data_IF_585129670565
#
_entry.id   IF_585129670565
#
_cell.length_a   1.000
_cell.length_b   1.000
_cell.length_c   1.000
_cell.angle_alpha   90.00
_cell.angle_beta   90.00
_cell.angle_gamma   90.00
#
_symmetry.space_group_name_H-M   'P 1'
#
loop_
_entity.id
_entity.type
_entity.pdbx_description
1 polymer ?
#
# COMPACT_ATOMS: atom_id res chain seq x y z
N UNK A 1 -29.57 -18.75 -0.16
CA UNK A 1 -28.41 -18.09 -1.53
C UNK A 1 -29.95 -16.65 -1.95
N UNK A 2 -29.06 -15.66 -1.28
CA UNK A 2 -29.65 -14.20 -1.54
C UNK A 2 -30.24 -13.92 -3.20
N UNK A 3 -31.30 -12.99 -2.97
CA UNK A 3 -31.72 -12.97 -4.27
C UNK A 3 -30.15 -12.02 -5.54
N UNK A 4 -29.35 -11.64 -4.96
CA UNK A 4 -28.52 -11.17 -5.66
C UNK A 4 -27.06 -12.51 -6.21
N UNK A 5 -27.15 -12.83 -5.57
CA UNK A 5 -26.03 -14.68 -5.55
C UNK A 5 -26.38 -14.77 -7.11
N UNK A 6 -28.15 -15.23 -7.07
CA UNK A 6 -28.67 -15.84 -8.30
C UNK A 6 -28.61 -14.58 -9.37
N UNK A 7 -28.39 -13.34 -9.20
CA UNK A 7 -28.44 -11.75 -10.33
C UNK A 7 -27.08 -11.79 -11.01
N UNK A 8 -25.62 -12.80 -10.17
CA UNK A 8 -24.37 -12.84 -10.60
C UNK A 8 -23.65 -11.36 -9.94
N UNK A 9 -24.27 -10.81 -8.53
CA UNK A 9 -23.58 -10.27 -7.96
C UNK A 9 -23.06 -10.36 -6.90
N UNK A 10 -22.22 -10.69 -6.70
CA UNK A 10 -20.87 -10.77 -5.12
C UNK A 10 -20.83 -9.56 -4.44
N UNK A 11 -21.15 -9.97 -3.12
CA UNK A 11 -20.98 -9.21 -2.06
C UNK A 11 -20.03 -9.65 -0.97
N UNK A 12 -19.39 -8.87 -0.49
CA UNK A 12 -18.21 -8.19 -0.03
C UNK A 12 -18.18 -7.42 1.41
N UNK A 13 -18.10 -8.05 2.57
CA UNK A 13 -17.97 -7.33 3.74
C UNK A 13 -16.49 -6.71 4.10
N UNK A 14 -16.55 -6.21 4.71
CA UNK A 14 -15.23 -5.55 5.07
C UNK A 14 -14.16 -7.08 5.95
N UNK A 15 -15.14 -7.85 7.06
CA UNK A 15 -14.26 -8.82 7.08
C UNK A 15 -14.13 -10.12 6.46
N UNK A 16 -14.53 -10.13 5.56
CA UNK A 16 -14.55 -11.11 4.19
C UNK A 16 -12.99 -11.25 3.76
N UNK A 17 -12.89 -12.87 4.07
CA UNK A 17 -11.33 -12.94 3.70
C UNK A 17 -11.00 -12.74 1.92
N UNK A 18 -12.23 -12.20 1.21
CA UNK A 18 -12.00 -12.28 -0.28
C UNK A 18 -11.75 -10.78 -0.20
N UNK A 19 -12.80 -9.77 0.69
CA UNK A 19 -12.36 -8.59 0.66
C UNK A 19 -11.13 -7.60 0.06
N UNK A 20 -10.55 -6.63 -0.79
CA UNK A 20 -9.66 -6.66 -1.09
C UNK A 20 -8.54 -5.84 -0.01
N UNK A 21 -7.44 -6.63 0.41
CA UNK A 21 -6.56 -6.45 1.36
C UNK A 21 -6.34 -4.94 0.75
N UNK A 22 -5.67 -4.13 0.43
CA UNK A 22 -5.01 -2.93 -0.01
C UNK A 22 -6.25 -1.89 0.35
N UNK A 23 -7.43 -2.57 0.05
CA UNK A 23 -8.43 -1.18 0.50
C UNK A 23 -8.98 -1.38 1.36
N UNK A 24 -8.61 -2.47 2.17
CA UNK A 24 -8.60 -2.78 4.13
C UNK A 24 -7.85 -1.79 4.45
N UNK A 25 -6.64 -1.23 3.83
CA UNK A 25 -5.72 -0.25 4.76
C UNK A 25 -5.94 1.21 4.10
N UNK A 26 -7.20 1.31 4.12
CA UNK A 26 -7.05 3.09 3.50
C UNK A 26 -8.36 3.59 4.59
N UNK A 27 -8.12 5.19 4.95
CA UNK A 27 -9.31 5.78 6.12
C UNK A 27 -11.08 5.51 5.41
N UNK A 28 -10.90 5.37 3.95
CA UNK A 28 -12.11 5.72 3.21
C UNK A 28 -13.12 4.41 2.77
N UNK A 29 -12.01 2.89 3.70
CA UNK A 29 -12.69 1.49 3.24
C UNK A 29 -14.04 1.46 3.36
N UNK A 30 -15.04 0.93 2.28
CA UNK A 30 -16.37 1.15 2.02
C UNK A 30 -16.51 -0.14 3.19
N UNK A 31 -17.42 -0.54 3.78
CA UNK A 31 -17.96 -1.56 5.02
C UNK A 31 -18.67 -2.80 4.46
N UNK A 32 -18.89 -2.44 2.89
CA UNK A 32 -19.82 -3.30 1.65
C UNK A 32 -19.14 -3.38 0.62
N UNK A 33 -18.99 -4.23 -0.38
CA UNK A 33 -18.94 -3.99 -1.81
C UNK A 33 -19.29 -4.77 -2.75
N UNK A 34 -19.91 -4.09 -3.57
CA UNK A 34 -20.56 -5.02 -4.60
C UNK A 34 -20.04 -5.67 -6.26
N UNK A 35 -20.24 -6.67 -6.70
CA UNK A 35 -19.11 -6.96 -7.72
C UNK A 35 -19.79 -7.60 -8.53
N UNK A 36 -19.64 -7.71 -9.64
CA UNK A 36 -19.81 -8.79 -11.17
C UNK A 36 -18.33 -8.91 -11.55
N UNK A 37 -18.35 -9.83 -11.77
CA UNK A 37 -16.89 -10.15 -12.78
C UNK A 37 -16.23 -11.37 -11.47
N UNK A 38 -14.84 -11.59 -11.89
CA UNK A 38 -13.88 -12.29 -11.28
C UNK A 38 -13.23 -11.41 -9.95
N UNK A 39 -13.54 -11.76 -8.67
CA UNK A 39 -12.82 -11.15 -7.54
C UNK A 39 -12.02 -11.98 -7.61
N UNK A 40 -10.77 -11.54 -6.83
CA UNK A 40 -9.51 -12.03 -6.68
C UNK A 40 -8.24 -11.30 -6.27
N UNK A 41 -6.92 -11.34 -5.31
CA UNK A 41 -6.14 -10.87 -4.80
C UNK A 41 -5.22 -10.30 -5.86
N UNK A 42 -5.48 -9.14 -6.09
CA UNK A 42 -5.05 -8.55 -6.99
C UNK A 42 -4.11 -7.64 -6.50
N UNK A 43 -2.82 -7.68 -6.04
CA UNK A 43 -2.13 -7.28 -5.13
C UNK A 43 -1.37 -5.89 -6.52
N UNK A 44 -1.21 -6.63 -8.06
CA UNK A 44 -0.45 -5.76 -9.08
C UNK A 44 -1.57 -4.78 -10.00
N UNK A 45 -1.79 -3.84 -9.10
CA UNK A 45 -3.05 -2.79 -9.70
C UNK A 45 -2.34 -1.70 -9.75
N UNK A 46 -2.63 -1.14 -11.08
CA UNK A 46 -2.53 0.51 -11.40
C UNK A 46 -3.20 0.90 -11.58
N UNK A 47 -4.04 2.47 -10.75
CA UNK A 47 -4.84 2.68 -11.49
C UNK A 47 -4.78 4.02 -12.55
N UNK A 48 -5.37 4.04 -13.75
CA UNK A 48 -5.31 4.71 -14.77
C UNK A 48 -6.37 5.83 -14.62
N UNK A 49 -6.25 7.04 -14.54
CA UNK A 49 -6.97 8.00 -14.44
C UNK A 49 -6.64 9.80 -15.37
N UNK A 50 -8.36 10.53 -15.73
CA UNK A 50 -7.85 11.41 -16.25
C UNK A 50 -9.02 12.15 -16.57
N UNK A 51 -9.23 13.13 -17.87
CA UNK A 51 -9.99 13.58 -18.00
C UNK A 51 -11.09 13.47 -19.11
N UNK A 52 -12.09 13.32 -18.49
CA UNK A 52 -13.37 12.99 -19.48
C UNK A 52 -13.48 13.75 -21.03
N UNK A 53 -12.30 14.83 -21.11
CA UNK A 53 -12.25 15.38 -22.57
C UNK A 53 -11.31 15.35 -22.55
N UNK A 54 -10.61 13.88 -23.16
CA UNK A 54 -8.93 13.85 -23.54
C UNK A 54 -9.01 13.94 -25.06
N UNK A 55 -7.92 15.27 -24.84
CA UNK A 55 -7.33 14.93 -26.02
C UNK A 55 -6.60 13.97 -26.43
N UNK A 56 -6.57 13.95 -28.06
CA UNK A 56 -6.15 12.65 -28.95
C UNK A 56 -4.77 11.98 -28.15
N UNK A 57 -3.41 12.89 -27.76
CA UNK A 57 -2.64 12.54 -27.44
C UNK A 57 -2.67 11.72 -26.01
N UNK A 58 -3.31 12.16 -24.95
CA UNK A 58 -3.92 11.71 -23.72
C UNK A 58 -4.35 10.36 -23.63
N UNK A 59 -5.43 10.25 -25.01
CA UNK A 59 -6.15 8.98 -25.26
C UNK A 59 -4.95 7.94 -26.04
N UNK A 60 -4.29 8.00 -26.80
CA UNK A 60 -2.93 7.38 -27.05
C UNK A 60 -2.22 6.73 -25.70
N UNK A 61 -1.67 7.89 -25.14
CA UNK A 61 -0.87 7.80 -23.84
C UNK A 61 -1.71 6.58 -22.92
N UNK A 62 -3.28 6.84 -22.49
CA UNK A 62 -3.75 6.24 -21.70
C UNK A 62 -3.60 4.35 -22.08
N UNK A 63 -3.66 4.08 -23.42
CA UNK A 63 -4.06 3.01 -24.36
C UNK A 63 -2.73 2.68 -24.37
N UNK A 64 -1.69 3.14 -24.30
CA UNK A 64 0.02 2.96 -24.46
C UNK A 64 0.05 2.51 -22.98
N UNK A 65 0.20 3.12 -22.11
CA UNK A 65 0.34 2.40 -20.38
C UNK A 65 -0.95 1.20 -20.23
N UNK A 66 -2.04 1.20 -20.86
CA UNK A 66 -2.89 0.16 -20.44
C UNK A 66 -2.64 -1.19 -21.09
N UNK A 67 -1.88 -0.98 -22.06
CA UNK A 67 -1.37 -1.96 -22.92
C UNK A 67 -0.32 -2.36 -22.46
N UNK A 68 0.53 -1.87 -21.81
CA UNK A 68 1.82 -2.02 -21.34
C UNK A 68 1.56 -3.11 -20.12
N UNK A 69 0.97 -2.52 -19.05
CA UNK A 69 0.38 -3.02 -17.90
C UNK A 69 0.01 -4.29 -17.73
N UNK A 70 -0.74 -4.37 -18.98
CA UNK A 70 -2.06 -5.55 -19.21
C UNK A 70 -0.85 -7.08 -19.65
N UNK A 71 -0.14 -6.71 -20.43
CA UNK A 71 1.25 -7.12 -21.24
C UNK A 71 1.86 -7.86 -20.18
N UNK A 72 1.98 -6.81 -19.31
CA UNK A 72 3.38 -7.11 -17.79
C UNK A 72 2.54 -8.24 -16.71
N UNK A 73 0.78 -8.39 -17.01
CA UNK A 73 0.06 -9.29 -16.14
C UNK A 73 -0.77 -8.45 -14.95
N UNK A 74 -0.78 -6.64 -14.99
CA UNK A 74 -0.61 -6.23 -14.11
C UNK A 74 -1.91 -5.51 -14.33
N UNK A 75 -3.25 -5.75 -13.34
CA UNK A 75 -4.72 -5.24 -13.77
C UNK A 75 -4.73 -3.87 -13.62
N UNK A 76 -5.31 -3.16 -14.58
CA UNK A 76 -5.68 -1.94 -14.93
C UNK A 76 -6.77 -1.73 -14.11
N UNK A 77 -6.97 -0.48 -13.48
CA UNK A 77 -7.98 -0.25 -12.33
C UNK A 77 -8.39 1.32 -13.25
N UNK A 78 -9.62 1.40 -13.24
CA UNK A 78 -9.88 2.78 -13.37
C UNK A 78 -11.71 2.93 -13.06
N UNK A 79 -11.92 4.37 -13.58
CA UNK A 79 -13.58 4.46 -13.00
C UNK A 79 -14.66 4.54 -13.74
N UNK A 80 -14.37 3.38 -15.34
CA UNK A 80 -15.74 3.37 -16.21
C UNK A 80 -16.02 4.82 -16.68
N UNK A 81 -15.48 6.23 -16.46
CA UNK A 81 -15.77 7.78 -17.10
C UNK A 81 -15.43 8.00 -18.59
N UNK A 82 -16.00 8.85 -19.26
CA UNK A 82 -15.66 9.20 -20.50
C UNK A 82 -14.09 9.33 -20.62
N UNK A 83 -13.24 9.52 -21.62
CA UNK A 83 -12.31 9.85 -21.89
C UNK A 83 -11.12 8.93 -21.56
N UNK A 84 -10.44 9.42 -20.72
CA UNK A 84 -9.11 8.63 -20.57
C UNK A 84 -9.68 6.75 -19.48
N UNK A 85 -10.51 6.78 -19.07
CA UNK A 85 -11.13 5.92 -18.21
C UNK A 85 -11.37 4.67 -19.40
N UNK A 86 -12.10 5.08 -20.20
CA UNK A 86 -12.65 4.34 -21.53
C UNK A 86 -11.61 3.93 -21.99
N UNK A 87 -10.46 4.57 -22.41
CA UNK A 87 -9.12 4.21 -23.49
C UNK A 87 -8.97 3.07 -22.54
N UNK A 88 -8.34 3.93 -21.30
CA UNK A 88 -7.92 2.55 -20.36
C UNK A 88 -7.95 1.18 -20.52
N UNK A 89 -9.55 0.85 -19.81
CA UNK A 89 -10.25 0.00 -19.82
C UNK A 89 -9.90 -0.98 -21.46
N UNK A 90 -10.01 -0.27 -22.25
CA UNK A 90 -10.46 -0.96 -23.92
C UNK A 90 -9.14 -1.42 -24.34
N UNK A 91 -7.63 -0.95 -24.02
CA UNK A 91 -6.78 -0.84 -24.05
C UNK A 91 -6.21 -1.98 -23.61
N UNK A 92 -6.80 -2.45 -21.93
CA UNK A 92 -6.32 -3.64 -21.07
C UNK A 92 -7.14 -4.65 -22.11
N UNK A 93 -8.13 -4.99 -22.32
CA UNK A 93 -8.83 -5.76 -22.71
C UNK A 93 -8.43 -6.55 -24.08
N UNK A 94 -8.26 -5.43 -24.57
CA UNK A 94 -8.04 -5.43 -26.13
C UNK A 94 -6.26 -5.90 -26.32
N UNK A 95 -5.67 -5.97 -24.93
CA UNK A 95 -4.27 -6.82 -25.03
C UNK A 95 -4.62 -7.75 -24.21
N UNK A 96 -5.47 -8.67 -24.40
CA UNK A 96 -5.91 -10.30 -23.17
C UNK A 96 -5.70 -9.90 -21.71
N UNK A 97 -5.35 -8.47 -21.31
CA UNK A 97 -5.13 -8.09 -19.84
C UNK A 97 -6.45 -7.57 -19.15
N UNK A 98 -6.41 -8.09 -17.63
CA UNK A 98 -7.50 -7.72 -16.47
C UNK A 98 -7.56 -6.35 -16.36
N UNK A 99 -8.62 -5.69 -16.07
CA UNK A 99 -8.77 -4.81 -15.92
C UNK A 99 -10.10 -4.65 -14.64
N UNK A 100 -10.25 -3.55 -14.11
CA UNK A 100 -11.03 -3.64 -12.62
C UNK A 100 -12.18 -2.28 -12.88
N UNK A 101 -13.44 -1.90 -13.31
CA UNK A 101 -13.99 -0.86 -13.12
C UNK A 101 -14.28 -0.87 -11.84
N UNK A 102 -14.35 0.14 -11.26
CA UNK A 102 -14.62 0.95 -9.82
C UNK A 102 -16.02 2.41 -10.47
N UNK A 103 -17.07 2.06 -10.20
CA UNK A 103 -18.23 2.72 -10.71
C UNK A 103 -18.74 3.96 -9.58
N UNK A 104 -19.01 5.11 -9.61
CA UNK A 104 -20.12 6.08 -8.97
C UNK A 104 -21.47 5.51 -8.84
N UNK A 105 -21.72 4.79 -9.38
CA UNK A 105 -22.88 3.71 -9.41
C UNK A 105 -23.34 2.89 -8.64
N UNK A 106 -24.40 2.23 -8.09
CA UNK A 106 -24.88 0.67 -8.23
C UNK A 106 -24.43 -0.10 -9.21
N UNK A 107 -23.64 -1.74 -9.20
CA UNK A 107 -23.55 -2.29 -9.95
C UNK A 107 -24.54 -2.64 -11.16
N UNK A 108 -26.02 -2.47 -10.63
CA UNK A 108 -27.49 -2.37 -11.98
C UNK A 108 -27.54 -1.26 -12.76
N UNK A 109 -26.32 0.03 -12.30
CA UNK A 109 -26.77 0.74 -13.01
C UNK A 109 -25.25 1.05 -14.22
N UNK A 110 -25.74 1.76 -15.56
CA UNK A 110 -24.50 1.94 -16.29
C UNK A 110 -24.70 3.49 -16.42
N UNK A 111 -23.13 3.71 -16.36
CA UNK A 111 -22.94 5.59 -16.03
C UNK A 111 -21.69 5.71 -16.36
N UNK A 112 -21.09 6.47 -18.04
CA UNK A 112 -22.31 6.93 -18.42
C UNK A 112 -23.04 6.25 -19.80
N UNK A 113 -23.96 6.23 -20.19
CA UNK A 113 -24.82 5.22 -20.62
C UNK A 113 -24.13 4.63 -22.14
N UNK A 114 -23.32 5.32 -22.73
CA UNK A 114 -22.23 4.75 -23.56
C UNK A 114 -21.26 3.58 -23.61
N UNK A 115 -20.67 3.30 -22.36
CA UNK A 115 -20.09 2.66 -21.71
C UNK A 115 -20.95 1.33 -21.16
N UNK A 116 -21.94 1.62 -21.46
CA UNK A 116 -23.21 -0.01 -21.15
C UNK A 116 -21.68 -0.81 -21.22
N UNK A 117 -22.14 -1.39 -22.75
CA UNK A 117 -21.27 -2.66 -23.68
C UNK A 117 -19.83 -2.69 -23.02
N UNK A 118 -19.24 -1.82 -22.39
CA UNK A 118 -17.69 -2.21 -22.18
C UNK A 118 -17.90 -2.40 -20.36
N UNK A 119 -18.82 -1.49 -19.92
CA UNK A 119 -18.90 -2.56 -18.82
C UNK A 119 -19.37 -3.59 -18.33
N UNK A 120 -20.23 -4.07 -19.38
CA UNK A 120 -21.00 -5.42 -19.76
C UNK A 120 -19.55 -6.64 -19.71
N UNK A 121 -18.90 -5.83 -20.72
CA UNK A 121 -17.33 -6.99 -21.56
C UNK A 121 -16.46 -6.96 -20.09
N UNK A 122 -16.24 -5.67 -19.14
CA UNK A 122 -15.27 -5.47 -18.11
C UNK A 122 -15.65 -7.26 -17.16
N UNK A 123 -17.16 -6.90 -17.10
CA UNK A 123 -17.83 -7.79 -16.33
C UNK A 123 -17.85 -9.24 -16.65
N UNK A 124 -17.70 -9.62 -17.77
CA UNK A 124 -16.81 -10.73 -18.24
C UNK A 124 -15.51 -11.31 -17.73
N UNK A 125 -14.89 -9.95 -18.42
CA UNK A 125 -13.01 -10.53 -18.44
C UNK A 125 -12.20 -10.01 -17.26
N UNK A 126 -12.96 -9.11 -16.47
CA UNK A 126 -12.55 -8.60 -15.65
C UNK A 126 -12.98 -8.55 -14.45
N UNK A 127 -13.10 -7.37 -13.79
CA UNK A 127 -14.34 -7.02 -12.45
C UNK A 127 -14.92 -5.87 -12.13
N UNK A 128 -16.29 -5.59 -12.15
CA UNK A 128 -16.90 -4.63 -11.92
C UNK A 128 -17.06 -4.39 -10.61
N UNK A 129 -16.93 -3.22 -9.42
CA UNK A 129 -16.85 -2.89 -8.34
C UNK A 129 -17.80 -1.84 -7.59
N UNK A 130 -18.83 -1.88 -7.11
CA UNK A 130 -19.68 -0.57 -6.52
C UNK A 130 -19.35 -0.56 -5.08
N UNK A 131 -19.83 0.45 -4.17
CA UNK A 131 -19.26 0.74 -2.73
C UNK A 131 -20.93 1.06 -2.43
N UNK A 132 -22.17 1.43 -3.50
CA UNK A 132 -23.36 1.94 -3.14
C UNK A 132 -24.24 0.29 -3.96
N UNK A 133 -25.59 0.71 -3.38
CA UNK A 133 -26.22 -0.17 -3.54
C UNK A 133 -26.89 -0.69 -4.73
N UNK A 134 -27.55 -1.84 -5.17
CA UNK A 134 -27.02 -2.44 -6.79
C UNK A 134 -27.54 -1.51 -7.53
N UNK A 135 -28.85 -0.62 -6.92
CA UNK A 135 -29.86 0.60 -7.70
C UNK A 135 -29.36 1.46 -7.92
N UNK A 136 -28.03 2.01 -6.80
CA UNK A 136 -28.06 3.17 -6.55
C UNK A 136 -28.18 4.21 -7.79
N UNK A 137 -28.68 5.50 -7.87
CA UNK A 137 -28.77 6.12 -9.44
C UNK A 137 -27.06 6.91 -9.44
N UNK A 138 -26.78 7.72 -10.54
CA UNK A 138 -25.69 8.13 -10.46
C UNK A 138 -26.02 9.90 -9.80
N UNK A 139 -25.26 10.14 -9.15
CA UNK A 139 -24.97 11.26 -8.41
C UNK A 139 -23.98 11.90 -7.77
N UNK A 140 -23.67 12.92 -8.31
CA UNK A 140 -22.41 13.98 -8.13
C UNK A 140 -21.30 13.75 -7.02
N UNK A 141 -22.18 13.26 -5.76
CA UNK A 141 -21.44 12.91 -4.27
C UNK A 141 -20.76 11.64 -4.58
N UNK A 142 -21.26 10.82 -5.74
CA UNK A 142 -20.65 9.43 -5.67
C UNK A 142 -19.35 9.64 -6.06
N UNK A 143 -18.95 10.05 -6.99
CA UNK A 143 -17.40 9.78 -7.88
C UNK A 143 -16.68 10.43 -7.03
N UNK A 144 -16.35 11.58 -6.30
CA UNK A 144 -15.19 11.61 -5.43
C UNK A 144 -15.17 10.37 -4.55
N UNK A 145 -16.03 9.85 -3.55
CA UNK A 145 -15.83 8.63 -2.97
C UNK A 145 -15.57 7.33 -3.61
N UNK A 146 -16.50 7.04 -5.06
CA UNK A 146 -15.33 6.13 -5.61
C UNK A 146 -14.45 6.36 -5.80
N UNK A 147 -14.11 7.63 -6.13
CA UNK A 147 -12.28 7.74 -6.52
C UNK A 147 -11.37 7.05 -5.36
N UNK A 148 -11.68 7.24 -3.70
CA UNK A 148 -11.09 7.25 -2.69
C UNK A 148 -11.10 5.32 -3.10
N UNK A 149 -12.06 4.85 -3.31
CA UNK A 149 -11.86 3.05 -3.85
C UNK A 149 -10.82 2.78 -4.04
N UNK A 150 -10.72 3.62 -5.71
CA UNK A 150 -9.97 3.35 -6.90
C UNK A 150 -8.75 3.64 -6.39
N UNK A 151 -8.48 4.60 -5.63
CA UNK A 151 -7.07 4.85 -5.35
C UNK A 151 -6.39 3.29 -3.88
N UNK A 152 -7.61 3.27 -3.29
CA UNK A 152 -7.18 2.18 -1.85
C UNK A 152 -6.86 0.94 -3.01
N UNK A 153 -7.62 0.43 -3.68
CA UNK A 153 -7.96 -0.89 -4.49
C UNK A 153 -6.23 -0.64 -5.28
N UNK A 154 -5.82 0.39 -5.94
CA UNK A 154 -4.67 0.10 -6.71
C UNK A 154 -3.30 0.28 -5.70
N UNK A 155 -2.11 0.01 -6.07
CA UNK A 155 -1.07 0.25 -5.63
C UNK A 155 -0.17 1.66 -5.87
N UNK A 156 -0.45 2.18 -7.05
CA UNK A 156 -0.26 3.09 -7.60
C UNK A 156 -1.43 4.25 -8.60
N UNK A 157 -0.97 4.83 -9.00
CA UNK A 157 -2.05 6.11 -10.26
C UNK A 157 -1.28 6.98 -11.22
N UNK A 158 -1.22 6.34 -12.01
CA UNK A 158 -1.57 7.51 -13.25
C UNK A 158 -2.07 8.08 -13.56
N UNK A 159 -1.77 9.65 -13.57
CA UNK A 159 -2.53 10.45 -13.77
C UNK A 159 -2.37 10.75 -15.67
N UNK A 160 -3.16 10.60 -17.11
CA UNK A 160 -2.91 10.90 -17.96
C UNK A 160 -2.44 12.72 -18.41
N UNK A 161 -3.88 13.42 -18.22
CA UNK A 161 -4.27 14.35 -18.40
C UNK A 161 -5.15 14.91 -17.47
N UNK A 162 -5.42 16.51 -17.02
CA UNK A 162 -5.98 16.46 -15.82
C UNK A 162 -6.21 17.84 -15.82
N UNK A 163 -7.30 18.89 -16.39
CA UNK A 163 -7.03 20.14 -16.03
C UNK A 163 -7.35 20.58 -14.58
N UNK A 164 -7.46 22.07 -14.10
CA UNK A 164 -7.59 22.39 -12.71
C UNK A 164 -8.39 21.72 -12.33
N UNK A 165 -10.12 21.90 -12.84
CA UNK A 165 -11.18 20.88 -12.37
C UNK A 165 -11.34 19.87 -12.17
N UNK A 166 -10.38 18.99 -12.72
CA UNK A 166 -10.70 17.56 -12.96
C UNK A 166 -10.85 16.76 -11.66
N UNK A 167 -11.80 15.95 -11.56
CA UNK A 167 -11.37 14.09 -10.93
C UNK A 167 -10.65 14.14 -10.49
N UNK A 168 -9.43 13.78 -11.87
CA UNK A 168 -7.85 13.20 -11.69
C UNK A 168 -6.95 14.17 -10.59
N UNK A 169 -7.63 14.99 -10.90
CA UNK A 169 -6.29 15.88 -9.50
C UNK A 169 -7.08 15.46 -8.27
N UNK A 170 -8.49 15.20 -8.17
CA UNK A 170 -8.94 14.41 -6.56
C UNK A 170 -8.39 13.16 -6.64
N UNK A 171 -8.15 12.32 -7.15
CA UNK A 171 -7.83 10.90 -7.92
C UNK A 171 -6.29 10.90 -7.06
N UNK A 172 -5.69 11.88 -7.74
CA UNK A 172 -3.88 12.17 -7.17
C UNK A 172 -4.06 12.40 -5.60
N UNK A 173 -4.47 13.45 -5.33
CA UNK A 173 -4.68 13.76 -4.07
C UNK A 173 -5.09 12.35 -3.18
N UNK A 174 -5.96 11.41 -3.26
CA UNK A 174 -6.55 10.37 -2.43
C UNK A 174 -5.78 9.06 -2.72
N UNK A 175 -4.84 9.10 -3.83
CA UNK A 175 -3.34 7.90 -3.77
C UNK A 175 -2.24 8.34 -2.93
N UNK A 176 -2.16 9.70 -2.87
CA UNK A 176 -1.26 10.41 -1.96
C UNK A 176 -1.51 10.31 -0.52
N UNK A 177 -2.81 10.38 -0.11
CA UNK A 177 -3.30 10.45 1.55
C UNK A 177 -3.61 8.85 1.70
N UNK A 178 -3.76 7.77 0.41
CA UNK A 178 -3.32 6.48 0.97
C UNK A 178 -2.23 6.10 0.90
N UNK A 179 -0.98 6.66 0.68
CA UNK A 179 0.26 6.33 0.49
C UNK A 179 0.68 5.40 -0.65
N UNK A 180 -0.07 6.07 -1.71
CA UNK A 180 0.25 5.32 -2.85
C UNK A 180 1.19 6.15 -3.62
N UNK A 181 2.03 5.82 -4.21
CA UNK A 181 2.46 6.63 -5.59
C UNK A 181 1.92 7.53 -6.65
N UNK A 182 2.09 8.37 -7.13
CA UNK A 182 1.34 8.94 -8.36
C UNK A 182 2.56 9.54 -9.45
N UNK A 183 2.09 8.89 -10.60
CA UNK A 183 3.01 9.17 -11.77
C UNK A 183 1.91 10.55 -12.80
N UNK A 184 2.77 11.37 -12.67
CA UNK A 184 2.42 12.61 -14.32
C UNK A 184 2.92 12.49 -14.85
N UNK A 185 3.12 13.03 -16.63
CA UNK A 185 3.59 13.31 -17.39
C UNK A 185 3.87 15.02 -17.07
N UNK A 186 5.38 15.19 -17.35
CA UNK A 186 5.84 16.99 -17.07
C UNK A 186 4.63 17.51 -17.83
N UNK A 187 3.75 17.34 -18.86
CA UNK A 187 3.20 18.18 -19.36
C UNK A 187 2.14 19.17 -18.72
N UNK A 188 1.34 18.15 -17.47
CA UNK A 188 0.65 18.27 -16.47
C UNK A 188 1.01 19.56 -15.66
N UNK A 189 2.58 19.99 -15.40
CA UNK A 189 3.59 21.40 -14.63
C UNK A 189 2.86 22.71 -15.04
N UNK A 190 2.17 22.47 -16.52
CA UNK A 190 1.32 23.78 -16.29
C UNK A 190 0.23 24.70 -15.73
N UNK A 191 -0.08 23.09 -14.81
CA UNK A 191 -1.07 23.49 -14.21
C UNK A 191 -0.21 24.11 -12.32
N UNK A 192 -0.75 24.86 -11.73
CA UNK A 192 -0.13 24.87 -10.08
C UNK A 192 -0.52 24.08 -9.45
N UNK A 193 -1.59 22.81 -9.66
CA UNK A 193 -2.22 21.64 -8.47
C UNK A 193 -0.62 20.95 -8.86
N UNK A 194 -0.46 21.01 -10.14
CA UNK A 194 0.56 19.71 -10.75
C UNK A 194 2.19 19.92 -10.19
N UNK A 195 2.17 21.05 -10.19
CA UNK A 195 3.87 21.92 -9.69
C UNK A 195 3.50 21.62 -8.16
N UNK A 196 2.86 22.20 -7.44
CA UNK A 196 2.34 22.02 -5.82
C UNK A 196 2.71 19.81 -5.93
N UNK A 197 2.45 19.31 -6.33
CA UNK A 197 2.33 17.74 -6.09
C UNK A 197 3.29 17.41 -6.80
N UNK A 198 4.05 17.84 -7.89
CA UNK A 198 5.83 17.39 -7.91
C UNK A 198 6.64 17.80 -6.74
N UNK A 199 6.16 18.38 -5.64
CA UNK A 199 6.92 18.34 -5.08
C UNK A 199 7.13 17.43 -3.78
N UNK A 200 5.70 16.37 -3.74
CA UNK A 200 5.41 15.87 -2.71
C UNK A 200 6.06 14.59 -2.76
N UNK A 201 6.49 14.07 -1.94
CA UNK A 201 7.31 12.53 -1.54
C UNK A 201 6.05 11.59 -2.53
N UNK A 202 7.00 10.25 -3.23
CA UNK A 202 5.65 9.41 -3.65
C UNK A 202 5.40 9.85 -5.40
N UNK A 203 5.29 11.26 -5.92
CA UNK A 203 4.80 11.77 -6.61
C UNK A 203 6.06 11.82 -8.24
N UNK A 204 6.51 11.09 -9.39
CA UNK A 204 7.08 10.92 -10.40
C UNK A 204 6.49 11.66 -11.21
N UNK A 205 7.05 12.84 -12.17
CA UNK A 205 7.35 13.62 -13.09
C UNK A 205 8.32 13.06 -13.91
N UNK A 206 7.52 12.50 -15.12
CA UNK A 206 8.02 12.17 -16.31
C UNK A 206 7.64 12.94 -17.69
N UNK A 207 8.52 12.64 -18.31
CA UNK A 207 8.92 13.87 -20.00
C UNK A 207 8.42 12.58 -20.98
N UNK A 208 8.61 11.79 -20.46
CA UNK A 208 7.89 10.72 -21.90
C UNK A 208 6.75 9.60 -21.56
N UNK A 209 6.60 8.87 -22.51
CA UNK A 209 6.10 7.97 -22.22
C UNK A 209 6.79 6.46 -22.09
N UNK A 210 8.31 6.69 -22.52
CA UNK A 210 8.93 5.23 -22.24
C UNK A 210 9.33 5.51 -21.06
N UNK A 211 9.79 6.71 -19.98
CA UNK A 211 10.10 6.83 -18.80
C UNK A 211 8.81 6.75 -17.76
N UNK A 212 7.57 7.05 -18.67
CA UNK A 212 6.31 6.81 -17.45
C UNK A 212 6.33 4.98 -17.42
N UNK A 213 6.73 4.14 -18.19
CA UNK A 213 6.75 3.11 -18.39
C UNK A 213 8.09 2.39 -17.71
N UNK A 214 8.95 2.91 -17.70
CA UNK A 214 10.12 2.98 -16.76
C UNK A 214 9.84 2.77 -15.41
N UNK A 215 8.89 3.90 -15.01
CA UNK A 215 8.97 4.45 -13.99
C UNK A 215 7.53 3.13 -13.17
N UNK A 216 6.82 2.85 -13.86
CA UNK A 216 5.64 1.88 -13.66
C UNK A 216 6.52 0.71 -13.66
N UNK A 217 7.31 0.02 -14.33
CA UNK A 217 7.91 -0.88 -14.85
C UNK A 217 9.16 -1.35 -12.97
N UNK A 218 9.18 -0.06 -12.57
CA UNK A 218 10.24 0.15 -11.39
C UNK A 218 9.04 -0.65 -10.33
N UNK A 219 8.05 0.14 -10.13
CA UNK A 219 6.97 -0.19 -9.22
C UNK A 219 6.48 -1.30 -8.89
N UNK A 220 6.34 -1.57 -10.66
CA UNK A 220 5.98 -3.11 -10.31
C UNK A 220 6.61 -4.33 -9.89
N UNK A 221 8.59 -3.53 -9.76
CA UNK A 221 9.55 -4.70 -9.37
C UNK A 221 9.15 -4.54 -7.85
N UNK A 222 9.23 -3.41 -7.83
CA UNK A 222 9.03 -3.49 -5.72
C UNK A 222 7.82 -3.74 -5.16
N UNK A 223 5.97 -4.02 -5.98
CA UNK A 223 5.51 -4.93 -5.94
C UNK A 223 5.65 -6.06 -5.82
N UNK A 224 6.64 -6.64 -7.02
CA UNK A 224 6.83 -8.00 -7.32
C UNK A 224 7.80 -8.48 -5.75
N UNK A 225 8.63 -7.38 -5.47
CA UNK A 225 9.95 -7.24 -4.28
C UNK A 225 8.79 -7.75 -2.82
N UNK A 226 8.93 -9.10 -2.75
CA UNK A 226 8.22 -9.88 -1.19
C UNK A 226 9.24 -9.62 -0.05
N UNK A 227 8.99 -9.65 1.35
CA UNK A 227 10.25 -10.09 2.21
C UNK A 227 11.14 -10.69 1.29
N UNK A 228 11.28 -11.70 0.72
CA UNK A 228 12.58 -12.65 0.11
C UNK A 228 13.04 -11.74 -1.45
N UNK A 229 13.25 -10.70 -1.46
CA UNK A 229 13.81 -9.92 -2.44
C UNK A 229 14.23 -8.76 -1.68
N UNK A 230 14.12 -8.16 -0.69
CA UNK A 230 15.10 -6.74 0.25
C UNK A 230 15.98 -7.16 -0.35
N UNK A 231 16.93 -6.08 -0.12
CA UNK A 231 18.34 -6.52 -0.64
C UNK A 231 19.30 -6.36 0.34
N UNK A 232 20.12 -7.36 0.74
CA UNK A 232 20.57 -7.78 2.27
C UNK A 232 20.78 -6.66 2.77
N UNK A 233 20.62 -6.31 4.35
CA UNK A 233 20.73 -5.13 5.34
C UNK A 233 21.94 -5.42 4.96
N UNK A 234 22.80 -4.17 4.93
CA UNK A 234 24.28 -4.12 5.19
C UNK A 234 24.56 -4.22 6.99
N UNK A 235 25.55 -5.32 7.07
CA UNK A 235 25.76 -6.23 7.85
C UNK A 235 26.41 -5.22 9.23
N UNK A 236 26.11 -3.94 9.08
CA UNK A 236 27.15 -2.49 10.19
C UNK A 236 26.81 -2.88 11.06
N UNK A 237 25.95 -3.54 11.61
CA UNK A 237 25.08 -3.98 12.59
C UNK A 237 26.39 -4.33 13.69
N UNK A 238 26.89 -3.56 14.51
CA UNK A 238 28.29 -3.87 15.58
C UNK A 238 27.37 -5.14 16.28
N UNK A 239 28.33 -6.26 16.72
CA UNK A 239 28.23 -7.63 17.30
C UNK A 239 26.66 -7.80 17.86
N UNK A 240 25.47 -7.82 17.34
CA UNK A 240 24.63 -8.44 17.88
C UNK A 240 24.85 -9.65 17.73
N UNK A 241 24.35 -10.20 18.55
CA UNK A 241 24.91 -12.10 19.17
C UNK A 241 24.78 -13.25 18.14
N UNK A 242 24.44 -12.60 16.74
CA UNK A 242 24.10 -13.42 15.72
C UNK A 242 25.54 -14.06 14.75
N UNK A 243 26.52 -13.48 15.37
CA UNK A 243 27.98 -13.66 14.87
C UNK A 243 28.69 -14.72 15.43
N UNK A 244 28.38 -14.91 16.73
CA UNK A 244 29.06 -15.31 17.66
C UNK A 244 28.27 -17.18 17.47
N UNK A 245 27.45 -17.17 16.48
CA UNK A 245 26.42 -18.20 16.68
C UNK A 245 26.56 -19.56 15.46
N UNK A 246 27.79 -19.12 14.33
CA UNK A 246 27.73 -19.78 13.33
C UNK A 246 26.79 -20.26 12.78
N UNK A 247 25.52 -19.12 12.28
CA UNK A 247 24.21 -19.61 11.55
C UNK A 247 24.52 -19.17 10.32
N UNK A 248 24.10 -20.25 9.26
CA UNK A 248 24.20 -20.47 7.66
C UNK A 248 22.96 -20.14 6.98
N UNK A 249 21.33 -20.68 8.10
CA UNK A 249 20.28 -20.73 7.49
C UNK A 249 19.22 -19.94 8.34
N UNK A 250 18.36 -19.26 8.25
CA UNK A 250 17.75 -18.49 8.79
C UNK A 250 16.22 -18.81 9.53
N UNK A 251 15.22 -19.52 10.30
CA UNK A 251 14.56 -20.40 10.73
C UNK A 251 13.36 -19.40 11.41
N UNK A 252 13.63 -18.38 12.15
CA UNK A 252 12.52 -17.98 13.39
C UNK A 252 13.11 -16.37 13.47
N UNK A 253 12.00 -15.52 13.72
CA UNK A 253 12.31 -14.31 14.58
C UNK A 253 11.92 -14.28 15.81
N UNK A 254 13.33 -14.11 16.62
CA UNK A 254 12.91 -13.94 18.46
C UNK A 254 12.59 -12.21 18.50
N UNK A 255 11.69 -12.05 19.07
CA UNK A 255 11.77 -10.30 19.21
C UNK A 255 11.79 -10.71 21.08
N UNK A 256 12.72 -9.32 21.57
CA UNK A 256 13.37 -9.35 22.88
C UNK A 256 11.93 -7.78 22.98
N UNK A 257 11.03 -8.15 24.53
CA UNK A 257 10.40 -7.31 24.80
C UNK A 257 10.76 -6.19 25.10
N UNK A 258 10.49 -5.05 24.65
CA UNK A 258 10.75 -3.62 24.86
C UNK A 258 11.59 -3.35 26.33
N UNK A 259 12.39 -3.27 26.68
CA UNK A 259 13.15 -3.02 27.66
C UNK A 259 12.45 -1.97 28.89
N UNK A 260 11.66 -2.68 29.93
CA UNK A 260 11.17 -2.51 31.27
C UNK A 260 9.92 -3.57 31.60
N UNK A 261 9.78 -4.82 31.53
CA UNK A 261 9.46 -5.83 32.30
C UNK A 261 7.81 -5.14 31.85
N UNK A 262 7.16 -4.77 31.19
CA UNK A 262 5.93 -4.58 30.77
C UNK A 262 5.60 -5.81 30.12
N UNK A 263 4.52 -6.65 30.72
CA UNK A 263 4.03 -8.05 29.86
C UNK A 263 2.75 -7.31 28.77
N UNK A 264 3.81 -7.79 27.39
CA UNK A 264 2.79 -6.94 26.20
C UNK A 264 3.26 -8.04 25.36
N UNK A 265 2.58 -7.77 23.99
CA UNK A 265 3.08 -8.37 22.65
C UNK A 265 3.67 -7.73 22.05
N UNK A 266 5.55 -8.10 21.26
CA UNK A 266 5.98 -7.09 20.70
C UNK A 266 5.20 -5.90 19.21
N UNK A 267 5.21 -4.65 19.40
CA UNK A 267 4.81 -4.18 18.60
C UNK A 267 5.34 -4.67 17.44
N UNK A 268 6.16 -5.49 16.76
CA UNK A 268 6.18 -6.12 15.68
C UNK A 268 5.62 -7.15 15.10
N UNK A 269 5.23 -7.18 16.36
CA UNK A 269 4.50 -8.80 16.24
C UNK A 269 3.17 -8.54 15.84
N UNK A 270 2.25 -7.28 15.83
CA UNK A 270 1.40 -6.67 15.74
C UNK A 270 1.14 -6.44 14.60
N UNK A 271 2.64 -5.94 14.02
CA UNK A 271 2.30 -4.96 12.56
C UNK A 271 2.75 -6.15 11.23
N UNK A 272 3.49 -7.37 11.87
CA UNK A 272 3.83 -8.28 10.92
C UNK A 272 3.53 -9.66 11.29
N UNK A 273 2.99 -9.73 12.30
CA UNK A 273 2.43 -11.41 12.42
C UNK A 273 2.59 -12.15 11.79
N UNK A 274 1.15 -12.15 11.33
CA UNK A 274 0.40 -12.34 10.06
C UNK A 274 1.05 -12.66 8.63
N UNK A 275 2.14 -11.78 8.57
CA UNK A 275 3.05 -11.51 7.15
C UNK A 275 4.36 -12.75 7.06
N UNK A 276 4.67 -12.96 8.37
CA UNK A 276 5.64 -14.32 8.35
C UNK A 276 5.31 -15.49 8.37
N UNK A 277 5.66 -16.53 7.78
CA UNK A 277 5.60 -17.49 7.74
C UNK A 277 6.46 -18.69 8.48
N UNK A 278 7.67 -17.82 9.40
CA UNK A 278 8.28 -18.66 10.35
C UNK A 278 7.32 -17.94 11.64
N UNK A 279 7.87 -19.49 12.56
CA UNK A 279 6.84 -19.81 13.84
C UNK A 279 7.61 -18.72 14.75
N UNK A 280 6.97 -17.91 15.75
CA UNK A 280 6.80 -17.25 16.39
C UNK A 280 7.28 -17.61 17.75
N UNK A 281 9.12 -17.46 18.47
CA UNK A 281 9.14 -17.70 19.62
C UNK A 281 9.83 -17.05 21.15
N UNK A 282 8.67 -16.74 21.75
CA UNK A 282 9.05 -15.75 22.59
C UNK A 282 10.00 -15.99 24.11
N UNK A 283 10.85 -14.53 24.11
CA UNK A 283 11.91 -15.35 25.05
C UNK A 283 11.44 -14.81 26.82
N UNK A 284 12.02 -15.70 27.53
CA UNK A 284 11.89 -15.37 28.46
C UNK A 284 13.11 -15.31 29.15
N UNK A 285 12.78 -13.99 29.98
CA UNK A 285 14.04 -13.11 30.65
C UNK A 285 14.52 -13.83 31.87
N UNK A 286 15.60 -14.25 32.32
CA UNK A 286 16.37 -15.10 33.41
C UNK A 286 16.65 -14.40 34.49
N UNK A 287 15.69 -13.80 35.56
CA UNK A 287 15.48 -13.64 36.35
C UNK A 287 16.32 -13.34 37.70
N UNK A 288 17.66 -14.23 37.50
CA UNK A 288 18.48 -14.40 38.75
C UNK A 288 19.99 -13.17 38.20
N UNK A 289 19.74 -12.44 36.86
CA UNK A 289 20.76 -11.27 36.12
C UNK A 289 20.74 -10.39 36.63
N UNK A 290 21.89 -9.14 37.33
CA UNK A 290 21.45 -7.82 37.70
C UNK A 290 20.97 -7.08 36.71
N UNK A 291 20.51 -5.73 36.69
CA UNK A 291 19.23 -5.09 35.73
C UNK A 291 20.27 -4.12 35.16
N UNK A 292 21.36 -4.20 35.50
CA UNK A 292 22.28 -2.86 34.93
C UNK A 292 23.10 -3.59 33.43
N UNK A 293 23.04 -4.87 33.27
CA UNK A 293 23.11 -5.49 32.27
C UNK A 293 22.33 -5.09 30.90
N UNK A 294 23.47 -4.55 29.63
CA UNK A 294 22.82 -4.19 28.40
C UNK A 294 21.79 -4.89 28.08
N UNK A 295 21.04 -4.12 27.13
CA UNK A 295 19.44 -5.01 26.57
C UNK A 295 19.36 -6.54 26.20
N UNK A 296 21.06 -6.97 25.65
CA UNK A 296 21.28 -8.13 24.86
C UNK A 296 22.59 -8.69 24.84
N UNK A 297 22.68 -8.84 26.76
CA UNK A 297 23.49 -10.32 27.02
C UNK A 297 23.13 -11.37 27.05
N UNK A 298 23.45 -12.48 26.25
CA UNK A 298 22.97 -13.78 25.71
C UNK A 298 22.58 -14.70 27.09
N UNK A 299 22.63 -14.51 27.86
CA UNK A 299 22.52 -15.26 29.18
C UNK A 299 21.23 -14.26 30.08
N UNK A 300 20.40 -13.40 29.91
CA UNK A 300 20.03 -12.73 29.87
C UNK A 300 18.25 -13.51 29.56
N UNK A 301 18.35 -14.10 28.75
CA UNK A 301 17.45 -14.68 28.07
C UNK A 301 17.20 -16.17 27.67
N UNK A 302 16.91 -16.78 27.97
CA UNK A 302 16.32 -18.29 27.63
C UNK A 302 15.77 -18.39 25.97
N UNK A 303 16.56 -19.21 25.49
CA UNK A 303 15.60 -19.79 23.94
C UNK A 303 15.33 -20.65 24.19
N UNK A 304 14.32 -20.79 23.73
CA UNK A 304 13.27 -22.61 23.96
C UNK A 304 14.23 -23.02 23.09
N UNK A 305 14.29 -24.71 22.86
CA UNK A 305 15.04 -25.60 21.97
C UNK A 305 13.79 -25.13 20.64
N UNK A 306 14.29 -24.91 19.77
CA UNK A 306 13.59 -24.78 18.07
C UNK A 306 13.24 -26.02 18.27
N UNK A 307 11.30 -26.07 17.38
CA UNK A 307 11.26 -27.01 16.57
C UNK A 307 12.28 -27.79 15.66
N UNK A 308 12.13 -29.48 16.00
CA UNK A 308 13.27 -30.09 14.81
C UNK A 308 13.13 -29.71 13.42
N UNK A 309 14.70 -29.39 13.67
CA UNK A 309 15.59 -29.18 11.57
C UNK A 309 15.72 -27.73 11.66
N UNK A 310 15.57 -26.50 12.34
CA UNK A 310 15.81 -25.74 12.13
C UNK A 310 16.79 -24.83 12.96
N UNK A 311 17.89 -24.45 12.96
CA UNK A 311 18.85 -23.29 13.58
C UNK A 311 18.80 -21.98 13.10
N UNK A 312 18.54 -21.35 14.54
CA UNK A 312 18.66 -19.97 14.12
C UNK A 312 17.79 -18.77 14.45
N UNK A 313 18.31 -17.74 15.02
CA UNK A 313 17.20 -17.01 15.61
C UNK A 313 17.45 -15.15 15.37
N UNK A 314 16.79 -14.33 14.68
CA UNK A 314 17.36 -13.23 14.88
C UNK A 314 16.69 -12.42 16.08
N UNK A 315 17.65 -11.48 16.44
CA UNK A 315 17.09 -10.99 18.02
C UNK A 315 17.15 -9.09 17.31
N UNK A 316 16.16 -8.72 17.66
CA UNK A 316 15.69 -6.79 17.31
C UNK A 316 15.19 -6.51 18.45
N UNK A 317 15.94 -5.47 18.95
CA UNK A 317 15.40 -4.28 20.28
C UNK A 317 14.86 -3.56 19.36
N UNK A 318 14.09 -2.71 19.84
CA UNK A 318 13.96 -1.07 19.81
C UNK A 318 14.57 -0.29 20.57
N UNK A 319 15.58 -0.02 20.78
CA UNK A 319 16.80 1.06 20.77
C UNK A 319 16.64 2.28 19.94
N UNK A 320 16.49 3.33 20.30
CA UNK A 320 16.14 4.53 19.21
C UNK A 320 17.57 5.43 18.93
N UNK A 321 18.11 5.60 18.01
CA UNK A 321 19.70 5.68 18.21
C UNK A 321 19.59 7.35 18.60
N UNK A 322 19.81 7.54 19.64
CA UNK A 322 20.32 8.83 20.42
C UNK A 322 20.63 9.02 21.77
N UNK A 323 21.79 8.85 21.84
CA UNK A 323 22.40 10.12 22.97
C UNK A 323 23.86 9.38 23.54
N UNK A 324 24.81 9.78 23.12
CA UNK A 324 26.20 9.63 23.55
C UNK A 324 26.33 10.73 24.64
N UNK A 325 26.69 9.88 25.76
CA UNK A 325 27.76 9.85 26.83
C UNK A 325 28.73 10.49 26.25
N UNK A 326 29.82 11.01 27.07
CA UNK A 326 29.45 11.09 28.70
C UNK A 326 30.18 12.38 29.41
N UNK A 327 30.32 12.77 30.93
CA UNK A 327 31.57 12.64 31.62
C UNK A 327 30.86 13.26 33.09
N UNK A 328 31.36 12.62 34.15
CA UNK A 328 32.28 12.76 35.27
C UNK A 328 31.23 13.86 36.07
N UNK A 329 31.35 13.40 37.54
CA UNK A 329 31.47 13.89 38.95
C UNK A 329 31.54 15.66 38.87
N UNK A 330 31.11 16.08 40.32
CA UNK A 330 30.41 15.32 41.47
C UNK A 330 29.63 16.66 42.45
N UNK A 331 28.96 16.18 43.17
CA UNK A 331 27.69 16.79 43.74
C UNK A 331 27.94 18.11 44.69
N UNK A 332 27.46 19.10 44.98
CA UNK A 332 27.52 20.11 46.16
C UNK A 332 26.29 20.98 46.21
N UNK A 333 25.25 20.93 47.31
CA UNK A 333 24.81 21.90 48.15
C UNK A 333 23.84 23.35 47.94
N UNK A 334 22.44 23.28 48.23
CA UNK A 334 21.94 24.18 48.79
C UNK A 334 22.35 25.93 48.66
N UNK A 335 21.75 26.67 47.99
CA UNK A 335 20.44 27.68 48.80
C UNK A 335 20.29 28.77 47.93
N UNK A 336 19.19 29.69 48.48
CA UNK A 336 18.68 30.77 48.32
C UNK A 336 18.58 31.82 46.72
N UNK A 337 17.56 32.50 46.85
CA UNK A 337 17.38 34.00 46.47
C UNK A 337 17.54 34.15 44.95
N UNK A 338 16.80 34.73 44.77
CA UNK A 338 15.92 35.93 44.06
C UNK A 338 16.43 36.84 43.31
N UNK A 339 15.37 37.56 42.29
CA UNK A 339 15.69 38.54 42.07
C UNK A 339 15.84 38.87 40.96
N UNK A 340 15.31 39.77 39.73
CA UNK A 340 15.32 40.96 38.79
C UNK A 340 16.20 40.28 37.72
N UNK A 341 15.42 40.59 36.43
CA UNK A 341 15.00 41.80 35.34
C UNK A 341 16.11 42.11 34.64
N UNK A 342 16.44 41.42 33.73
CA UNK A 342 16.83 42.60 32.27
C UNK A 342 16.87 41.39 31.03
#
# INVERSE_FOLDING_TARGET
>A
MNAWDSAGIGVHAFFDPDYPSRLRSIHQTPPVLFSRGTLRADHRAIAVAGTRQASERGLGIASAVATDLARNGVTVVSGLAKGIDTAAHRAALDADGRTVAVIGTGINQFYPAQNRALQERISCDGLVISQFWPDTPPHQRNFPMRNAVMSGYAAATVVVEAPWKSGARIQARLALEHGRPVIMPDQLLEHDWARDYAKKPGVHVVASLGELLDVVEGLISELNTGPDSLPEIPTDHHPCAAKAAHVDRWSHVAVVPSTRGRSGEHPLRLLIGNRLRLPWVRLTANSALPPDLRSFHRERFSVPDPPDGFPGAVCCSSTTPGRREPASSPPRTLSSRQERNA
#
